data_IF_306760398182
#
_entry.id   IF_306760398182
#
_cell.length_a   1.000
_cell.length_b   1.000
_cell.length_c   1.000
_cell.angle_alpha   90.00
_cell.angle_beta   90.00
_cell.angle_gamma   90.00
#
_symmetry.space_group_name_H-M   'P 1'
#
loop_
_entity.id
_entity.type
_entity.pdbx_description
1 polymer ?
#
# COMPACT_ATOMS: atom_id res chain seq x y z
N UNK A 1 45.14 -52.62 42.34
CA UNK A 1 45.26 -54.18 42.60
C UNK A 1 44.69 -54.69 41.74
N UNK A 2 44.77 -55.84 40.90
CA UNK A 2 44.45 -56.56 39.77
C UNK A 2 42.80 -57.23 39.59
N UNK A 3 42.55 -57.25 38.76
CA UNK A 3 41.29 -57.74 38.27
C UNK A 3 40.43 -59.42 38.35
N UNK A 4 39.80 -59.85 37.99
CA UNK A 4 39.46 -59.74 36.47
C UNK A 4 37.96 -60.04 36.32
N UNK A 5 37.30 -60.03 34.90
CA UNK A 5 36.62 -60.73 34.16
C UNK A 5 35.25 -61.88 34.35
N UNK A 6 34.15 -61.99 34.08
CA UNK A 6 33.61 -62.32 33.19
C UNK A 6 32.67 -63.66 33.24
N UNK A 7 31.62 -64.78 33.51
CA UNK A 7 30.77 -65.62 32.04
C UNK A 7 29.49 -65.63 32.60
N UNK A 8 28.82 -65.69 31.53
CA UNK A 8 27.39 -66.18 31.61
C UNK A 8 27.85 -68.16 31.39
N UNK A 9 26.50 -69.10 31.60
CA UNK A 9 25.55 -68.88 30.87
C UNK A 9 24.18 -69.39 32.04
N UNK A 10 22.75 -69.58 31.49
CA UNK A 10 21.72 -70.64 31.18
C UNK A 10 20.46 -70.54 30.67
N UNK A 11 20.58 -71.85 29.79
CA UNK A 11 19.48 -71.86 28.78
C UNK A 11 17.68 -71.54 29.24
N UNK A 12 17.14 -71.47 27.93
CA UNK A 12 15.86 -71.56 27.76
C UNK A 12 14.93 -72.87 28.66
N UNK A 13 13.77 -72.74 28.71
CA UNK A 13 12.88 -73.36 28.11
C UNK A 13 11.51 -72.69 28.07
N UNK A 14 10.81 -73.41 26.36
CA UNK A 14 9.73 -72.76 25.70
C UNK A 14 8.14 -73.00 26.79
N UNK A 15 7.17 -71.54 26.59
CA UNK A 15 5.87 -72.18 26.80
C UNK A 15 5.53 -71.18 25.39
N UNK A 16 4.57 -71.26 24.82
CA UNK A 16 4.03 -70.64 23.79
C UNK A 16 2.79 -70.64 23.39
N UNK A 17 1.79 -69.46 24.11
CA UNK A 17 0.13 -69.89 24.03
C UNK A 17 0.15 -68.01 23.15
N UNK A 18 -0.23 -68.26 22.07
CA UNK A 18 -0.82 -66.96 21.23
C UNK A 18 -2.29 -66.49 21.89
N UNK A 19 -2.54 -65.62 21.61
CA UNK A 19 -3.73 -64.56 22.12
C UNK A 19 -4.70 -65.08 20.88
N UNK A 20 -5.34 -65.77 20.84
CA UNK A 20 -6.66 -65.71 19.72
C UNK A 20 -7.23 -64.42 19.29
N UNK A 21 -6.98 -63.80 18.56
CA UNK A 21 -7.44 -62.52 18.26
C UNK A 21 -9.06 -62.79 17.45
N UNK A 22 -10.01 -63.06 18.34
CA UNK A 22 -11.45 -63.04 18.01
C UNK A 22 -11.76 -62.19 16.43
N UNK A 23 -12.26 -62.79 15.59
CA UNK A 23 -12.39 -62.48 14.25
C UNK A 23 -13.30 -61.16 13.95
N UNK A 24 -14.40 -61.24 15.15
CA UNK A 24 -15.03 -60.08 15.45
C UNK A 24 -14.55 -58.80 15.38
N UNK A 25 -13.52 -58.68 16.14
CA UNK A 25 -12.61 -57.67 16.56
C UNK A 25 -11.58 -56.94 15.16
N UNK A 26 -11.10 -57.79 14.88
CA UNK A 26 -10.56 -57.67 13.16
C UNK A 26 -11.71 -56.97 11.93
N UNK A 27 -12.67 -57.36 12.35
CA UNK A 27 -14.19 -57.21 11.48
C UNK A 27 -14.53 -56.29 11.85
N UNK A 28 -14.40 -55.38 13.05
CA UNK A 28 -14.84 -53.92 13.36
C UNK A 28 -13.86 -53.09 13.52
N UNK A 29 -12.31 -53.56 13.63
CA UNK A 29 -11.38 -52.51 13.34
C UNK A 29 -11.08 -52.37 11.41
N UNK A 30 -11.29 -53.44 10.81
CA UNK A 30 -11.57 -53.00 9.02
C UNK A 30 -12.80 -52.58 8.65
N UNK A 31 -13.69 -52.38 9.58
CA UNK A 31 -15.13 -51.69 9.11
C UNK A 31 -14.78 -50.11 9.51
N UNK A 32 -14.56 -49.76 10.87
CA UNK A 32 -13.82 -48.23 11.36
C UNK A 32 -12.67 -48.02 10.73
N UNK A 33 -11.79 -48.81 10.05
CA UNK A 33 -10.74 -48.10 9.24
C UNK A 33 -11.20 -47.80 7.69
N UNK A 34 -12.31 -48.77 7.32
CA UNK A 34 -12.89 -48.33 6.32
C UNK A 34 -13.60 -46.90 6.12
N UNK A 35 -14.72 -47.19 7.23
CA UNK A 35 -15.54 -46.53 7.55
C UNK A 35 -14.76 -44.56 7.36
N UNK A 36 -13.45 -44.91 8.48
CA UNK A 36 -12.72 -43.68 8.21
C UNK A 36 -11.77 -43.12 7.11
N UNK A 37 -11.56 -44.26 6.04
CA UNK A 37 -11.60 -43.92 4.57
C UNK A 37 -11.99 -43.62 4.01
N UNK A 38 -13.47 -44.08 3.90
CA UNK A 38 -14.32 -43.62 2.93
C UNK A 38 -14.82 -42.17 3.55
N UNK A 39 -14.80 -41.52 4.70
CA UNK A 39 -15.22 -40.04 5.42
C UNK A 39 -14.06 -39.50 4.74
N UNK A 40 -12.84 -39.95 4.80
CA UNK A 40 -11.70 -39.16 3.93
C UNK A 40 -11.72 -38.75 2.82
N UNK A 41 -12.18 -39.75 2.52
CA UNK A 41 -11.93 -39.80 0.81
C UNK A 41 -13.52 -38.74 0.19
N UNK A 42 -14.84 -39.24 1.03
CA UNK A 42 -15.90 -37.88 0.83
C UNK A 42 -15.64 -37.06 0.84
N UNK A 43 -14.91 -36.74 2.54
CA UNK A 43 -14.29 -35.14 3.10
C UNK A 43 -13.48 -34.96 1.52
N UNK A 44 -12.53 -35.38 0.76
CA UNK A 44 -12.04 -34.58 0.19
C UNK A 44 -12.52 -34.22 -1.24
N UNK A 45 -13.49 -35.61 -1.41
CA UNK A 45 -14.19 -35.08 -2.90
C UNK A 45 -15.15 -33.67 -2.82
N UNK A 46 -15.60 -33.83 -1.73
CA UNK A 46 -16.40 -32.67 -1.63
C UNK A 46 -15.83 -31.01 -1.29
N UNK A 47 -14.28 -31.29 -0.86
CA UNK A 47 -13.87 -30.24 -0.41
C UNK A 47 -12.95 -29.87 -2.22
N UNK A 48 -12.67 -30.80 -2.71
CA UNK A 48 -12.20 -30.25 -4.47
C UNK A 48 -13.83 -30.10 -5.00
N UNK A 49 -14.85 -30.13 -5.39
CA UNK A 49 -15.98 -29.86 -5.67
C UNK A 49 -16.37 -28.32 -4.72
N UNK A 50 -16.52 -28.04 -3.69
CA UNK A 50 -15.97 -26.82 -3.34
C UNK A 50 -15.42 -26.02 -3.60
N UNK A 51 -13.77 -25.85 -4.00
CA UNK A 51 -13.01 -25.26 -4.65
C UNK A 51 -13.43 -25.08 -6.08
N UNK A 52 -13.87 -26.07 -7.26
CA UNK A 52 -13.87 -25.96 -7.99
C UNK A 52 -15.40 -25.17 -8.32
N UNK A 53 -16.27 -24.94 -7.63
CA UNK A 53 -17.37 -24.25 -7.08
C UNK A 53 -17.13 -22.64 -7.25
N UNK A 54 -16.15 -22.90 -6.07
CA UNK A 54 -15.58 -21.34 -5.50
C UNK A 54 -14.82 -20.83 -6.78
N UNK A 55 -14.05 -21.47 -7.81
CA UNK A 55 -13.03 -21.15 -8.69
C UNK A 55 -13.99 -20.51 -9.87
N UNK A 56 -15.43 -21.23 -10.08
CA UNK A 56 -16.08 -21.23 -10.83
C UNK A 56 -16.77 -20.12 -10.30
N UNK A 57 -17.48 -19.67 -9.02
CA UNK A 57 -17.99 -18.32 -8.90
C UNK A 57 -17.61 -17.27 -8.69
N UNK A 58 -16.10 -17.40 -8.75
CA UNK A 58 -15.34 -16.14 -8.17
C UNK A 58 -15.20 -14.50 -9.27
N UNK A 59 -15.17 -15.01 -10.64
CA UNK A 59 -15.06 -14.34 -11.93
C UNK A 59 -16.55 -13.68 -11.90
N UNK A 60 -17.73 -14.25 -11.56
CA UNK A 60 -19.49 -13.82 -11.76
C UNK A 60 -19.12 -13.00 -10.57
N UNK A 61 -19.45 -13.19 -9.42
CA UNK A 61 -18.93 -12.44 -8.32
C UNK A 61 -18.49 -11.15 -8.13
N UNK A 62 -16.74 -11.34 -8.73
CA UNK A 62 -16.09 -10.35 -9.28
C UNK A 62 -16.46 -9.19 -10.04
N UNK A 63 -17.69 -9.47 -11.08
CA UNK A 63 -18.24 -8.78 -12.12
C UNK A 63 -19.09 -8.11 -11.85
N UNK A 64 -20.08 -8.85 -10.81
CA UNK A 64 -21.19 -8.41 -9.98
C UNK A 64 -21.06 -7.18 -9.26
N UNK A 65 -19.57 -7.46 -8.09
CA UNK A 65 -18.97 -6.53 -7.43
C UNK A 65 -18.54 -5.05 -8.40
N UNK A 66 -17.87 -5.59 -9.54
CA UNK A 66 -17.29 -4.68 -10.47
C UNK A 66 -18.24 -3.61 -10.82
N UNK A 67 -19.34 -4.28 -11.13
CA UNK A 67 -20.91 -3.68 -12.01
C UNK A 67 -21.45 -2.36 -10.87
N UNK A 68 -21.43 -3.43 -9.60
CA UNK A 68 -22.00 -2.50 -8.44
C UNK A 68 -20.99 -1.18 -8.09
N UNK A 69 -20.14 -1.55 -8.07
CA UNK A 69 -18.64 0.02 -7.95
C UNK A 69 -18.88 1.05 -9.13
N UNK A 70 -19.35 0.40 -10.51
CA UNK A 70 -19.76 1.45 -11.45
C UNK A 70 -20.65 1.99 -11.97
N UNK A 71 -22.15 0.93 -10.92
CA UNK A 71 -23.49 1.54 -11.74
C UNK A 71 -24.01 2.32 -10.90
N UNK A 72 -23.54 2.20 -9.01
CA UNK A 72 -23.97 2.43 -8.30
C UNK A 72 -23.91 3.97 -8.12
N UNK A 73 -24.86 4.75 -7.52
CA UNK A 73 -24.67 6.35 -7.60
C UNK A 73 -23.10 6.83 -6.94
N UNK A 74 -22.24 7.50 -7.61
CA UNK A 74 -21.12 7.68 -7.14
C UNK A 74 -21.44 9.28 -6.44
N UNK A 75 -22.95 9.83 -5.67
CA UNK A 75 -22.14 11.24 -4.72
C UNK A 75 -21.48 10.86 -3.74
N UNK A 76 -20.54 11.86 -3.62
CA UNK A 76 -19.65 11.67 -2.29
C UNK A 76 -20.82 11.88 -1.08
N UNK A 77 -20.89 11.49 -0.32
CA UNK A 77 -21.61 11.59 1.38
C UNK A 77 -20.65 11.74 2.44
N UNK A 78 -20.89 12.60 2.87
CA UNK A 78 -20.09 12.65 4.36
C UNK A 78 -20.66 11.85 5.22
N UNK A 79 -19.93 11.22 5.65
CA UNK A 79 -19.49 10.12 6.99
C UNK A 79 -19.39 11.46 8.54
N UNK A 80 -18.69 12.22 8.06
CA UNK A 80 -18.63 13.31 9.58
C UNK A 80 -20.07 13.88 9.16
N UNK A 81 -20.53 14.75 10.60
CA UNK A 81 -20.86 15.08 11.00
C UNK A 81 -20.91 16.77 10.71
N UNK A 82 -19.85 17.12 11.15
CA UNK A 82 -19.21 18.42 11.49
C UNK A 82 -19.01 18.67 9.60
N UNK A 83 -18.97 20.29 9.79
CA UNK A 83 -18.31 20.99 8.73
C UNK A 83 -17.17 20.88 8.77
N UNK A 84 -16.17 20.72 7.38
CA UNK A 84 -14.86 20.33 7.28
C UNK A 84 -14.59 21.62 5.49
N UNK A 85 -13.41 22.15 6.05
CA UNK A 85 -12.94 22.50 5.19
C UNK A 85 -11.11 22.04 4.74
N UNK A 86 -11.28 21.21 3.33
CA UNK A 86 -9.95 20.65 2.82
C UNK A 86 -9.61 21.16 1.76
N UNK A 87 -7.98 20.83 1.29
CA UNK A 87 -7.67 21.11 0.58
C UNK A 87 -7.86 20.18 -1.11
N UNK A 88 -8.84 20.34 -2.25
CA UNK A 88 -8.73 19.47 -3.55
C UNK A 88 -9.82 18.63 -3.06
N UNK A 89 -10.19 17.81 -3.94
CA UNK A 89 -11.31 16.53 -3.59
C UNK A 89 -10.56 15.17 -4.04
N UNK A 90 -11.56 13.91 -3.82
CA UNK A 90 -10.66 13.00 -3.82
C UNK A 90 -10.58 12.74 -5.83
N UNK A 91 -9.39 11.82 -5.95
CA UNK A 91 -8.83 11.66 -7.23
C UNK A 91 -8.34 10.18 -7.15
N UNK A 92 -8.59 9.62 -8.62
CA UNK A 92 -8.06 8.68 -9.03
C UNK A 92 -7.02 8.56 -10.01
N UNK A 93 -5.08 8.35 -9.64
CA UNK A 93 -4.49 8.85 -10.29
C UNK A 93 -3.84 7.50 -11.36
N UNK A 94 -3.69 7.61 -12.27
CA UNK A 94 -3.21 6.43 -13.43
C UNK A 94 -1.79 7.15 -13.52
N UNK A 95 -1.04 6.45 -12.38
CA UNK A 95 0.72 6.63 -12.33
C UNK A 95 1.27 5.56 -13.23
N UNK A 96 2.43 6.56 -13.89
CA UNK A 96 3.43 5.15 -14.32
C UNK A 96 4.93 5.53 -13.13
N UNK A 97 5.32 4.75 -12.63
CA UNK A 97 6.41 4.87 -11.96
C UNK A 97 7.82 3.95 -12.78
N UNK A 98 8.80 4.97 -13.01
CA UNK A 98 10.01 4.41 -13.62
C UNK A 98 11.53 4.51 -13.36
N UNK A 99 11.78 3.77 -12.31
CA UNK A 99 12.68 3.44 -12.00
C UNK A 99 14.08 3.15 -13.22
N UNK A 100 15.06 4.01 -12.68
CA UNK A 100 16.36 3.69 -13.13
C UNK A 100 17.90 3.57 -12.19
N UNK A 101 18.11 2.92 -12.45
CA UNK A 101 19.50 2.47 -11.17
C UNK A 101 20.43 2.47 -12.31
N UNK A 102 21.62 3.60 -12.16
CA UNK A 102 22.74 3.73 -12.81
C UNK A 102 23.97 2.84 -12.24
N UNK A 103 23.36 2.46 -10.61
CA UNK A 103 24.64 1.88 -10.05
C UNK A 103 24.33 1.09 -8.80
N UNK A 104 24.80 -0.17 -8.53
CA UNK A 104 26.27 -0.81 -9.23
C UNK A 104 25.73 -1.25 -10.73
N UNK A 105 24.09 -1.48 -10.93
CA UNK A 105 24.21 -2.15 -12.28
C UNK A 105 23.14 -1.50 -12.94
N UNK A 106 23.46 -0.96 -14.07
CA UNK A 106 22.14 -0.13 -15.01
C UNK A 106 21.32 -0.89 -15.18
N UNK A 107 19.65 -0.69 -14.92
CA UNK A 107 18.47 -1.02 -14.81
C UNK A 107 17.49 -0.27 -15.19
N UNK A 108 16.73 -0.64 -16.19
CA UNK A 108 15.45 0.36 -16.18
C UNK A 108 14.41 -0.31 -15.96
N UNK A 109 13.23 0.13 -15.15
CA UNK A 109 12.16 -0.49 -15.02
C UNK A 109 11.03 0.52 -14.99
N UNK A 110 9.78 0.25 -15.30
CA UNK A 110 8.76 0.97 -15.32
C UNK A 110 7.85 0.19 -15.49
N UNK A 111 6.96 0.64 -14.98
CA UNK A 111 5.15 -0.33 -13.85
C UNK A 111 4.58 0.69 -14.01
N UNK A 112 3.33 0.21 -14.31
CA UNK A 112 1.87 1.39 -14.11
C UNK A 112 1.47 1.22 -12.53
N UNK A 113 1.38 2.01 -11.97
CA UNK A 113 0.28 1.83 -10.15
C UNK A 113 -0.57 2.85 -10.31
N UNK A 114 -1.52 2.02 -9.86
CA UNK A 114 -2.92 3.47 -9.39
C UNK A 114 -3.16 3.89 -8.38
N UNK A 115 -2.66 5.43 -8.20
CA UNK A 115 -3.01 5.97 -6.66
C UNK A 115 -4.08 6.59 -6.68
N UNK A 116 -4.85 7.08 -4.96
CA UNK A 116 -5.52 7.91 -4.71
C UNK A 116 -5.26 8.91 -4.02
N UNK A 117 -5.33 9.82 -4.64
CA UNK A 117 -5.43 11.32 -3.91
C UNK A 117 -6.65 11.90 -2.68
N UNK A 118 -6.11 12.02 -1.93
CA UNK A 118 -7.14 12.06 -0.75
C UNK A 118 -7.32 13.35 0.14
N UNK A 119 -7.86 14.68 0.23
CA UNK A 119 -7.96 15.22 0.86
C UNK A 119 -7.80 14.80 2.47
N UNK A 120 -7.25 15.46 3.35
CA UNK A 120 -7.03 14.77 4.61
C UNK A 120 -8.23 15.57 5.72
N UNK A 121 -8.40 14.63 6.61
CA UNK A 121 -9.84 15.42 7.06
C UNK A 121 -11.20 15.21 6.87
N UNK A 122 -11.65 14.72 5.51
CA UNK A 122 -13.27 13.76 5.55
C UNK A 122 -12.73 12.86 5.60
N UNK A 123 -14.02 11.93 5.90
CA UNK A 123 -14.57 10.79 6.31
C UNK A 123 -15.82 11.07 5.36
N UNK A 124 -15.92 10.15 4.48
CA UNK A 124 -16.75 9.98 3.18
C UNK A 124 -16.39 8.48 2.52
N UNK A 125 -17.34 8.56 1.88
CA UNK A 125 -17.84 7.31 0.58
C UNK A 125 -18.40 7.87 -0.22
N UNK A 126 -17.76 7.17 -1.42
CA UNK A 126 -18.47 7.62 -2.85
C UNK A 126 -18.88 6.32 -3.68
N UNK A 127 -20.39 6.44 -3.39
CA UNK A 127 -20.89 5.04 -3.89
C UNK A 127 -20.52 3.77 -3.35
N UNK A 128 -20.18 3.12 -4.41
CA UNK A 128 -19.46 1.68 -3.57
C UNK A 128 -18.07 1.43 -4.61
N UNK A 129 -17.22 2.54 -5.06
CA UNK A 129 -16.26 2.63 -5.32
C UNK A 129 -15.15 3.25 -4.94
N UNK A 130 -15.22 3.67 -3.78
CA UNK A 130 -14.21 4.86 -2.88
C UNK A 130 -14.83 5.05 -1.53
N UNK A 131 -13.74 4.29 -0.50
CA UNK A 131 -14.18 4.80 0.64
C UNK A 131 -13.07 5.56 1.71
N UNK A 132 -13.35 6.63 1.99
CA UNK A 132 -11.91 6.99 3.02
C UNK A 132 -12.43 7.28 4.31
N UNK A 133 -11.77 7.05 5.24
CA UNK A 133 -11.83 6.47 6.87
C UNK A 133 -13.44 6.23 7.00
N UNK A 134 -13.77 6.06 6.58
CA UNK A 134 -15.47 5.31 7.12
C UNK A 134 -15.17 3.81 7.34
N UNK A 135 -16.01 3.50 8.54
CA UNK A 135 -16.33 2.48 9.13
C UNK A 135 -16.55 1.38 8.04
N UNK A 136 -16.07 0.28 8.30
CA UNK A 136 -15.35 -1.30 7.57
C UNK A 136 -16.56 -1.97 7.49
N UNK A 137 -17.89 -1.43 7.65
CA UNK A 137 -19.11 -2.09 7.72
C UNK A 137 -19.31 -1.96 6.20
N UNK A 138 -18.75 -1.16 5.47
CA UNK A 138 -19.14 -1.13 3.84
C UNK A 138 -17.93 -1.33 2.61
N UNK A 139 -18.16 -2.88 2.36
CA UNK A 139 -17.34 -2.95 1.35
C UNK A 139 -17.04 -1.86 -0.06
N UNK A 140 -16.53 -1.19 -0.39
CA UNK A 140 -16.50 -0.45 -1.66
C UNK A 140 -14.81 -0.80 -2.21
N UNK A 141 -14.90 -0.87 -3.33
CA UNK A 141 -14.04 -1.24 -4.48
C UNK A 141 -12.51 -0.95 -3.98
N UNK A 142 -12.18 0.34 -3.57
CA UNK A 142 -11.17 1.08 -3.02
C UNK A 142 -11.20 1.48 -1.86
N UNK A 143 -10.61 1.45 -0.59
CA UNK A 143 -10.66 2.00 0.62
C UNK A 143 -9.15 2.38 1.03
N UNK A 144 -9.49 3.95 1.62
CA UNK A 144 -8.43 4.02 2.52
C UNK A 144 -8.72 4.35 3.35
N UNK A 145 -7.73 4.07 4.74
CA UNK A 145 -8.15 3.72 5.98
C UNK A 145 -6.57 4.56 7.17
N UNK A 146 -7.06 5.21 7.77
CA UNK A 146 -6.52 5.94 8.90
C UNK A 146 -5.62 5.05 9.62
N UNK A 147 -5.93 3.46 10.06
CA UNK A 147 -5.53 2.41 10.79
C UNK A 147 -3.94 2.03 10.26
N UNK A 148 -3.98 1.99 8.75
CA UNK A 148 -2.55 2.00 7.85
C UNK A 148 -1.27 3.17 7.89
N UNK A 149 -2.07 4.05 7.97
CA UNK A 149 -1.18 5.53 8.17
C UNK A 149 -0.58 5.78 9.16
N UNK A 150 0.87 7.08 9.04
CA UNK A 150 1.37 7.26 9.82
C UNK A 150 1.50 6.27 11.11
N UNK A 151 1.56 6.29 12.02
CA UNK A 151 1.88 5.50 13.22
C UNK A 151 0.97 4.47 13.45
N UNK A 152 2.00 3.39 13.80
CA UNK A 152 0.46 1.75 13.76
C UNK A 152 0.05 1.56 15.30
N UNK A 153 -1.17 1.28 15.51
CA UNK A 153 -1.68 1.12 16.63
C UNK A 153 -2.39 1.93 16.92
N UNK A 154 -2.99 3.09 16.25
CA UNK A 154 -3.88 4.04 16.62
C UNK A 154 -4.57 3.54 15.62
N UNK A 155 -5.26 2.77 15.60
CA UNK A 155 -6.27 2.26 14.54
C UNK A 155 -8.13 3.00 15.44
N UNK A 156 -8.10 3.81 15.97
CA UNK A 156 -8.78 4.97 17.06
C UNK A 156 -8.96 6.21 16.06
N UNK A 157 -7.76 6.44 15.77
CA UNK A 157 -7.62 7.85 15.02
C UNK A 157 -7.79 8.27 13.60
N UNK A 158 -8.91 9.01 13.16
CA UNK A 158 -8.61 9.50 11.26
C UNK A 158 -7.47 10.32 11.21
N UNK A 159 -7.62 10.10 10.07
CA UNK A 159 -6.23 10.91 9.13
C UNK A 159 -5.94 11.76 9.53
N UNK A 160 -6.57 12.97 9.82
CA UNK A 160 -6.31 14.46 10.36
C UNK A 160 -5.64 14.30 11.83
N UNK A 161 -6.33 13.59 12.83
CA UNK A 161 -5.62 13.48 14.12
C UNK A 161 -4.85 12.48 14.21
N UNK A 162 -4.48 11.37 13.53
CA UNK A 162 -2.78 11.10 13.28
C UNK A 162 -1.62 11.92 12.56
N UNK A 163 -2.16 12.73 11.65
CA UNK A 163 -1.18 13.64 11.35
C UNK A 163 -0.83 14.70 12.33
N UNK A 164 -1.79 15.44 13.10
CA UNK A 164 -1.62 15.91 14.18
C UNK A 164 -0.73 15.51 15.30
N UNK A 165 -0.61 14.23 16.05
CA UNK A 165 0.30 13.62 16.71
C UNK A 165 1.50 13.19 16.05
N UNK A 166 1.27 12.46 14.74
CA UNK A 166 3.03 12.70 14.32
C UNK A 166 3.51 14.10 13.87
N UNK A 167 3.49 15.03 14.29
CA UNK A 167 3.61 16.52 13.74
C UNK A 167 4.44 16.77 15.38
N UNK A 168 3.16 16.63 16.28
CA UNK A 168 3.97 16.65 17.66
C UNK A 168 4.87 16.03 18.11
N UNK A 169 4.46 14.52 17.60
CA UNK A 169 6.01 13.92 18.02
C UNK A 169 7.42 14.13 17.31
N UNK A 170 7.10 15.01 16.38
CA UNK A 170 8.28 15.37 15.34
C UNK A 170 8.53 17.12 15.78
N UNK A 171 8.31 17.42 17.12
CA UNK A 171 8.65 19.06 17.75
C UNK A 171 7.80 20.10 16.87
N UNK A 172 7.03 19.42 15.90
CA UNK A 172 6.26 20.73 15.29
C UNK A 172 4.92 21.07 15.64
N UNK A 173 4.40 22.15 14.82
CA UNK A 173 3.47 22.72 15.38
C UNK A 173 1.84 22.28 14.39
N UNK A 174 1.22 21.77 14.85
CA UNK A 174 -0.14 21.22 13.56
C UNK A 174 -0.69 22.15 12.76
N UNK A 175 -0.28 23.23 13.61
CA UNK A 175 -1.57 24.37 13.25
C UNK A 175 -0.81 25.16 11.84
N UNK A 176 0.69 24.88 11.60
CA UNK A 176 1.55 25.48 10.74
C UNK A 176 0.70 24.76 9.41
N UNK A 177 0.20 23.62 9.54
CA UNK A 177 -0.49 22.83 8.24
C UNK A 177 -1.73 22.41 8.56
N UNK A 178 -2.66 24.08 8.36
CA UNK A 178 -4.00 23.07 8.30
C UNK A 178 -4.96 22.74 7.41
N UNK A 179 -3.97 22.29 6.31
CA UNK A 179 -4.27 21.08 5.16
C UNK A 179 -3.71 20.04 4.79
N UNK A 180 -3.51 19.40 4.39
CA UNK A 180 -2.76 18.29 4.01
C UNK A 180 -3.72 17.31 2.67
N UNK A 181 -2.81 16.84 1.55
CA UNK A 181 -3.20 16.13 0.47
C UNK A 181 -2.73 14.50 0.89
N UNK A 182 -3.01 13.83 0.69
CA UNK A 182 -2.56 12.37 1.22
C UNK A 182 -2.66 11.69 -0.49
N UNK A 183 -1.22 11.27 -1.00
CA UNK A 183 -1.43 10.43 -1.94
C UNK A 183 -0.59 8.99 -1.74
N UNK A 184 -1.68 8.11 -2.41
CA UNK A 184 -1.27 6.84 -1.69
C UNK A 184 -1.68 5.74 -2.86
N UNK A 185 -1.43 4.31 -2.68
CA UNK A 185 -2.01 3.39 -3.72
C UNK A 185 -3.28 2.70 -2.40
N UNK A 186 -4.12 2.45 -3.27
CA UNK A 186 -5.48 2.35 -2.13
C UNK A 186 -5.75 1.02 -1.91
N UNK A 187 -6.44 0.53 -0.92
CA UNK A 187 -6.36 -0.59 -0.74
C UNK A 187 -7.80 -1.23 -1.53
N UNK A 188 -7.40 -2.22 -2.12
CA UNK A 188 -8.87 -3.12 -3.20
C UNK A 188 -9.00 -4.58 -2.55
N UNK A 189 -9.78 -4.60 -1.96
CA UNK A 189 -10.57 -6.18 -1.17
C UNK A 189 -9.70 -5.96 0.58
N UNK A 190 -8.93 -7.03 0.66
CA UNK A 190 -8.40 -7.78 1.59
C UNK A 190 -6.99 -6.41 1.50
N UNK A 191 -6.65 -6.54 0.40
CA UNK A 191 -5.26 -6.82 -0.54
C UNK A 191 -4.56 -5.18 -0.93
N UNK A 192 -3.38 -5.06 -0.24
CA UNK A 192 -2.76 -3.65 -0.32
C UNK A 192 -1.64 -3.67 0.19
N UNK A 193 -0.21 -3.19 -0.85
CA UNK A 193 0.83 -3.07 -0.77
C UNK A 193 1.38 -1.68 -1.44
N UNK A 194 1.45 -0.70 0.01
CA UNK A 194 1.81 0.81 -0.72
C UNK A 194 3.19 1.12 0.05
N UNK A 195 4.04 0.57 -1.14
CA UNK A 195 6.01 1.04 -0.69
C UNK A 195 6.14 2.36 0.03
N UNK A 196 5.30 3.13 -0.91
CA UNK A 196 5.79 4.42 -0.68
C UNK A 196 4.04 5.62 -0.50
N UNK A 197 4.31 6.49 0.52
CA UNK A 197 3.13 7.17 0.52
C UNK A 197 2.96 9.04 0.47
N UNK A 198 3.07 9.63 0.11
CA UNK A 198 3.13 11.37 0.44
C UNK A 198 1.71 11.67 1.05
N UNK A 199 2.67 12.76 1.75
CA UNK A 199 1.76 13.61 2.24
C UNK A 199 1.87 15.11 2.66
N UNK A 200 1.17 15.59 1.17
CA UNK A 200 1.79 16.75 1.24
C UNK A 200 1.06 17.92 2.12
N UNK A 201 1.80 18.52 2.65
CA UNK A 201 0.91 19.75 4.04
C UNK A 201 1.20 21.13 3.43
N UNK A 202 0.34 21.91 3.47
CA UNK A 202 -0.09 23.03 3.06
C UNK A 202 -0.50 24.16 4.22
N UNK A 203 0.19 25.18 4.26
CA UNK A 203 0.59 26.54 4.41
C UNK A 203 -1.41 26.74 5.17
N UNK A 204 -1.46 28.13 5.62
CA UNK A 204 -2.64 28.57 5.60
C UNK A 204 -2.68 29.58 4.46
N UNK A 205 -1.85 29.88 3.62
CA UNK A 205 -1.54 30.87 1.93
C UNK A 205 -2.25 29.45 1.02
N UNK A 206 -2.50 28.27 1.70
CA UNK A 206 -2.42 27.36 0.54
C UNK A 206 -1.35 26.63 -0.29
N UNK A 207 0.12 27.25 0.24
CA UNK A 207 0.78 26.69 -0.29
C UNK A 207 1.70 25.69 0.08
N UNK A 208 2.47 24.77 -0.83
CA UNK A 208 3.08 23.74 -0.34
C UNK A 208 3.94 23.71 -0.08
N UNK A 209 4.60 23.29 1.35
CA UNK A 209 5.37 23.70 2.52
C UNK A 209 6.31 22.54 3.08
N UNK A 210 5.38 21.71 2.91
CA UNK A 210 6.31 20.33 3.63
C UNK A 210 5.65 19.21 3.25
N UNK A 211 6.44 17.87 2.92
CA UNK A 211 5.70 16.52 2.74
C UNK A 211 6.08 15.81 3.70
N UNK A 212 5.61 14.57 4.11
CA UNK A 212 6.44 13.52 4.99
C UNK A 212 5.88 12.24 3.68
N UNK A 213 7.22 11.67 3.37
CA UNK A 213 6.86 10.52 3.08
C UNK A 213 7.82 8.99 3.68
N UNK A 214 5.89 8.27 3.41
CA UNK A 214 5.84 7.06 4.71
C UNK A 214 6.26 5.79 3.39
N UNK A 215 7.85 5.67 3.87
CA UNK A 215 8.65 4.19 3.07
C UNK A 215 7.89 2.75 3.78
N UNK A 216 7.49 1.89 3.20
CA UNK A 216 7.15 0.67 4.20
C UNK A 216 7.65 -0.19 2.90
N UNK A 217 9.07 -0.84 3.54
CA UNK A 217 10.30 -1.69 2.91
C UNK A 217 9.67 -3.09 2.58
N UNK A 218 10.05 -4.17 2.25
CA UNK A 218 9.91 -5.54 2.42
C UNK A 218 9.92 -6.02 3.27
N UNK A 219 10.26 -5.72 4.47
CA UNK A 219 10.42 -6.18 5.82
C UNK A 219 9.59 -6.28 6.57
N UNK A 220 8.39 -5.41 6.37
CA UNK A 220 7.55 -4.60 6.83
C UNK A 220 8.13 -3.97 7.85
N UNK A 221 8.92 -3.02 7.83
CA UNK A 221 9.68 -2.09 8.88
C UNK A 221 8.90 -0.81 7.80
N UNK A 222 8.51 0.26 8.89
CA UNK A 222 8.09 1.40 8.35
C UNK A 222 9.03 2.47 8.83
N UNK A 223 9.18 3.61 7.95
CA UNK A 223 9.60 4.73 8.15
C UNK A 223 9.01 6.36 7.85
N UNK A 224 8.32 6.73 8.53
CA UNK A 224 7.66 8.48 8.07
C UNK A 224 8.56 9.41 8.06
N UNK A 225 9.11 10.31 7.21
CA UNK A 225 10.23 11.39 6.69
C UNK A 225 9.43 12.95 6.97
N UNK A 226 9.16 13.67 7.34
CA UNK A 226 9.17 14.71 7.19
C UNK A 226 9.99 15.52 6.44
N UNK A 227 10.39 16.40 5.86
CA UNK A 227 10.88 17.46 5.13
C UNK A 227 10.34 18.71 4.75
N UNK A 228 11.06 19.68 4.69
CA UNK A 228 10.15 21.42 4.42
C UNK A 228 10.90 21.19 2.78
N UNK A 229 10.22 21.97 1.94
CA UNK A 229 10.06 21.93 0.41
C UNK A 229 10.40 23.17 -0.24
N UNK A 230 10.94 23.64 -1.17
CA UNK A 230 11.42 25.07 -1.86
C UNK A 230 10.42 25.45 -2.54
N UNK A 231 10.24 26.04 -3.50
CA UNK A 231 9.94 26.24 -4.50
C UNK A 231 11.40 27.10 -5.50
N UNK A 232 10.86 26.40 -6.98
CA UNK A 232 12.08 26.78 -7.74
C UNK A 232 11.49 27.86 -8.70
N UNK A 233 12.02 28.82 -8.64
CA UNK A 233 11.88 30.26 -9.47
C UNK A 233 11.90 30.23 -11.12
N UNK A 234 12.63 29.16 -11.29
CA UNK A 234 13.10 28.99 -12.58
C UNK A 234 11.79 28.87 -13.59
N UNK A 235 10.85 28.68 -13.24
CA UNK A 235 9.57 28.66 -14.25
C UNK A 235 8.20 28.57 -14.13
N UNK A 236 8.03 30.11 -12.67
CA UNK A 236 6.95 30.72 -12.42
C UNK A 236 5.62 30.87 -13.79
N UNK A 237 6.80 31.42 -15.25
CA UNK A 237 5.39 31.68 -16.24
C UNK A 237 4.94 30.67 -16.97
N UNK A 238 4.63 29.28 -16.47
CA UNK A 238 3.95 28.01 -16.68
C UNK A 238 2.28 27.70 -15.87
N UNK A 239 3.10 28.35 -14.88
CA UNK A 239 1.77 28.12 -13.34
C UNK A 239 0.56 29.58 -13.91
N UNK A 240 0.67 30.46 -14.88
CA UNK A 240 -0.03 31.67 -15.09
C UNK A 240 -0.89 30.74 -16.03
N UNK A 241 -0.68 30.17 -17.01
CA UNK A 241 -1.74 29.61 -18.35
C UNK A 241 -2.55 28.63 -17.36
N UNK A 242 -1.99 27.82 -16.32
CA UNK A 242 -2.78 26.92 -15.85
C UNK A 242 -3.74 26.90 -14.28
N UNK A 243 -3.65 27.97 -13.66
CA UNK A 243 -4.29 28.57 -12.31
C UNK A 243 -5.37 29.24 -13.11
N UNK A 244 -6.03 28.27 -13.23
CA UNK A 244 -7.65 29.01 -14.21
C UNK A 244 -8.10 29.97 -12.73
N UNK A 245 -8.21 31.56 -13.06
CA UNK A 245 -8.50 32.35 -12.10
C UNK A 245 -9.80 32.15 -11.95
N UNK A 246 -10.29 31.84 -12.99
CA UNK A 246 -12.33 31.55 -13.01
C UNK A 246 -13.15 30.26 -11.72
N UNK A 247 -12.23 29.89 -11.11
CA UNK A 247 -11.98 28.52 -10.08
C UNK A 247 -11.90 28.77 -8.49
N UNK A 248 -11.67 29.81 -8.71
CA UNK A 248 -11.55 30.54 -7.17
C UNK A 248 -12.49 30.20 -6.44
N UNK A 249 -14.11 29.76 -6.53
CA UNK A 249 -14.91 29.29 -5.99
C UNK A 249 -14.83 28.28 -5.33
N UNK A 250 -14.88 28.59 -3.54
CA UNK A 250 -15.56 27.91 -2.77
C UNK A 250 -16.49 26.45 -3.78
N UNK A 251 -16.09 25.31 -3.73
CA UNK A 251 -16.56 24.26 -4.51
C UNK A 251 -17.02 23.24 -3.08
N UNK A 252 -18.21 22.72 -2.78
CA UNK A 252 -19.12 21.63 -1.91
C UNK A 252 -18.66 20.31 -2.28
N UNK A 253 -18.19 19.43 -2.39
CA UNK A 253 -17.82 17.86 -2.46
C UNK A 253 -19.63 17.20 -2.40
N UNK A 254 -20.42 17.93 -1.26
CA UNK A 254 -20.79 16.92 -0.63
C UNK A 254 -22.68 17.65 -0.88
N UNK A 255 -23.73 16.89 -1.02
CA UNK A 255 -25.02 17.17 -1.33
C UNK A 255 -25.61 17.97 0.18
N UNK A 256 -25.11 17.90 0.91
CA UNK A 256 -25.37 18.48 2.17
C UNK A 256 -24.66 20.12 2.53
N UNK A 257 -23.65 20.21 2.20
CA UNK A 257 -22.44 21.31 1.64
C UNK A 257 -22.03 21.24 3.33
N UNK A 258 -21.74 20.51 3.56
CA UNK A 258 -20.77 19.53 5.33
C UNK A 258 -19.20 19.99 4.28
N UNK A 259 -19.00 19.53 3.58
CA UNK A 259 -17.28 19.66 3.07
C UNK A 259 -16.99 20.38 1.84
N UNK A 260 -16.20 21.97 2.53
CA UNK A 260 -15.85 22.41 1.17
C UNK A 260 -14.58 22.28 0.97
N UNK A 261 -14.72 22.29 -0.33
CA UNK A 261 -12.89 22.09 -1.01
C UNK A 261 -12.31 23.48 -1.27
N UNK A 262 -11.14 23.71 -0.60
CA UNK A 262 -10.47 24.71 -0.96
C UNK A 262 -9.17 24.35 -1.97
N UNK A 263 -8.76 25.26 -3.12
CA UNK A 263 -7.69 25.23 -4.00
C UNK A 263 -6.96 25.32 -3.50
N UNK A 264 -5.39 24.65 -3.90
CA UNK A 264 -3.89 25.36 -3.68
C UNK A 264 -3.52 26.40 -4.48
N UNK A 265 -2.19 27.13 -3.85
CA UNK A 265 -2.19 28.52 -4.66
C UNK A 265 -0.40 28.36 -4.43
N UNK A 266 0.01 27.49 -5.09
CA UNK A 266 1.06 26.99 -5.61
C UNK A 266 2.09 28.33 -6.08
N UNK A 267 3.28 29.17 -5.65
CA UNK A 267 3.92 29.92 -6.00
C UNK A 267 5.09 29.48 -7.24
N UNK A 268 5.64 28.23 -7.03
CA UNK A 268 6.62 27.36 -8.03
C UNK A 268 5.79 26.24 -8.45
N UNK A 269 6.18 25.66 -9.65
CA UNK A 269 5.79 25.11 -10.62
C UNK A 269 6.26 23.06 -9.92
N UNK A 270 7.24 23.85 -9.23
CA UNK A 270 7.92 22.55 -8.47
C UNK A 270 9.15 22.85 -7.57
N UNK A 271 8.58 21.83 -6.54
CA UNK A 271 9.22 22.20 -5.22
C UNK A 271 10.13 21.22 -4.83
N UNK A 272 11.66 21.67 -4.32
CA UNK A 272 12.35 20.44 -3.49
C UNK A 272 12.32 20.71 -2.30
N UNK A 273 12.84 19.31 -2.41
CA UNK A 273 13.45 18.65 -0.44
C UNK A 273 14.41 18.14 -0.84
N UNK A 274 15.25 17.93 0.49
CA UNK A 274 16.30 17.19 0.39
C UNK A 274 15.94 16.25 1.86
N UNK A 275 16.11 15.10 1.86
CA UNK A 275 16.01 13.99 3.22
C UNK A 275 17.43 13.58 3.20
N UNK A 276 18.13 12.80 4.29
CA UNK A 276 18.85 11.69 4.61
C UNK A 276 17.73 10.74 4.75
N UNK A 277 18.46 9.31 3.72
CA UNK A 277 18.00 8.19 4.01
C UNK A 277 18.39 7.19 5.23
N UNK A 278 17.71 6.56 5.81
CA UNK A 278 17.82 6.24 6.87
C UNK A 278 16.87 4.86 7.25
N UNK A 279 15.97 4.47 6.65
CA UNK A 279 15.20 3.33 6.24
C UNK A 279 15.90 2.25 4.39
N UNK A 280 16.27 1.20 4.87
CA UNK A 280 16.39 0.36 3.11
C UNK A 280 15.09 0.20 2.94
N UNK A 281 15.10 0.66 1.47
CA UNK A 281 13.83 1.17 0.60
C UNK A 281 13.72 -0.21 -0.27
N UNK A 282 15.11 -0.86 -0.36
CA UNK A 282 15.49 -2.30 -1.14
C UNK A 282 16.19 -3.24 -0.64
N UNK A 283 16.31 -4.73 -0.65
CA UNK A 283 17.15 -5.54 0.18
C UNK A 283 18.35 -5.21 -0.70
N UNK A 284 18.48 -4.66 -1.69
CA UNK A 284 19.37 -4.39 -2.89
C UNK A 284 20.20 -3.02 -2.61
N UNK A 285 20.09 -2.49 -1.52
CA UNK A 285 20.22 -0.87 -1.46
C UNK A 285 20.99 -0.92 -0.05
N UNK A 286 22.30 0.03 -0.20
CA UNK A 286 22.68 0.50 1.57
C UNK A 286 21.99 2.09 1.80
N UNK A 287 21.88 2.01 3.05
CA UNK A 287 21.73 3.14 3.63
C UNK A 287 22.61 3.92 3.95
N UNK A 288 22.37 5.22 4.34
CA UNK A 288 23.55 6.35 4.48
C UNK A 288 23.52 7.13 3.31
N UNK A 289 22.50 7.58 2.26
CA UNK A 289 22.21 8.27 1.02
C UNK A 289 21.55 9.45 0.84
N UNK A 290 21.59 10.53 0.57
CA UNK A 290 21.04 11.98 0.42
C UNK A 290 20.15 11.31 -0.50
N UNK A 291 18.60 11.93 -0.73
CA UNK A 291 17.66 11.84 -1.33
C UNK A 291 17.28 12.95 -1.48
N UNK A 292 17.19 13.54 -3.28
CA UNK A 292 16.66 14.69 -3.62
C UNK A 292 15.75 14.45 -4.14
N UNK A 293 14.14 15.24 -3.53
CA UNK A 293 13.11 15.32 -4.03
C UNK A 293 12.60 16.40 -4.98
N UNK A 294 11.82 16.39 -6.03
CA UNK A 294 11.73 17.08 -6.26
C UNK A 294 9.83 16.38 -6.69
N UNK A 295 8.64 17.76 -6.23
CA UNK A 295 7.69 17.36 -6.42
C UNK A 295 6.93 18.56 -7.49
N UNK A 296 5.57 18.32 -7.97
CA UNK A 296 4.82 19.43 -8.49
C UNK A 296 3.61 19.31 -7.56
N UNK A 297 2.91 20.32 -7.09
CA UNK A 297 1.73 20.02 -6.28
C UNK A 297 0.55 19.22 -7.06
N UNK A 298 0.32 17.71 -6.67
CA UNK A 298 -0.43 17.08 -7.30
C UNK A 298 -2.33 17.53 -7.57
N UNK A 299 -2.83 18.46 -6.95
CA UNK A 299 -3.95 19.21 -7.03
C UNK A 299 -4.07 20.01 -7.86
N UNK A 300 -3.20 20.47 -8.63
CA UNK A 300 -3.06 21.41 -9.61
C UNK A 300 -2.71 20.68 -11.16
N UNK A 301 -3.53 21.18 -12.21
CA UNK A 301 -3.36 20.42 -13.41
C UNK A 301 -2.22 20.26 -14.37
N UNK A 302 -1.52 20.95 -13.94
CA UNK A 302 -0.11 20.76 -14.38
C UNK A 302 0.75 19.98 -14.24
N UNK A 303 0.32 19.10 -12.42
CA UNK A 303 1.14 18.26 -12.29
C UNK A 303 1.00 16.56 -13.63
N UNK A 304 -0.42 16.46 -13.92
CA UNK A 304 -0.79 15.45 -14.80
C UNK A 304 -0.50 15.52 -16.03
N UNK A 305 0.43 16.58 -16.24
CA UNK A 305 0.61 17.14 -18.41
C UNK A 305 1.42 15.25 -18.08
N UNK A 306 1.41 15.43 -19.61
CA UNK A 306 2.44 14.19 -20.55
C UNK A 306 3.68 14.49 -20.60
N UNK A 307 3.58 15.84 -20.77
CA UNK A 307 5.42 16.40 -21.09
C UNK A 307 6.33 15.97 -19.50
N UNK A 308 5.62 16.16 -18.87
CA UNK A 308 6.28 16.18 -17.43
C UNK A 308 6.07 15.90 -16.57
N UNK A 309 7.19 15.12 -15.40
CA UNK A 309 6.69 14.56 -14.36
C UNK A 309 6.37 14.94 -12.98
N UNK A 310 5.49 14.34 -12.12
CA UNK A 310 4.67 15.07 -11.20
C UNK A 310 5.77 14.46 -9.78
N UNK A 311 6.56 14.18 -10.18
CA UNK A 311 7.76 13.78 -8.91
C UNK A 311 9.27 13.55 -9.56
N UNK A 312 10.02 13.23 -9.42
CA UNK A 312 11.66 13.02 -9.13
C UNK A 312 12.19 13.09 -8.04
N UNK A 313 12.60 11.75 -7.85
CA UNK A 313 13.36 11.40 -6.95
C UNK A 313 14.64 11.12 -7.39
N UNK A 314 15.66 11.68 -6.96
CA UNK A 314 17.19 10.71 -7.10
C UNK A 314 17.75 10.74 -5.83
N UNK A 315 18.52 9.43 -5.50
CA UNK A 315 18.74 8.53 -4.44
C UNK A 315 20.99 9.61 -4.87
N UNK A 316 21.68 9.64 -3.71
CA UNK A 316 23.38 9.99 -4.22
C UNK A 316 23.85 9.51 -3.51
N UNK A 317 25.27 9.11 -4.05
CA UNK A 317 25.89 8.42 -3.49
C UNK A 317 26.47 9.18 -2.04
N UNK A 318 27.26 9.02 -1.42
CA UNK A 318 27.80 10.21 -0.36
C UNK A 318 29.41 10.77 -0.75
N UNK A 319 29.49 10.64 -2.05
CA UNK A 319 30.33 11.20 -3.17
C UNK A 319 29.42 12.03 -3.78
N UNK A 320 28.27 12.21 -3.60
CA UNK A 320 27.41 12.87 -4.74
C UNK A 320 26.71 12.49 -5.87
N UNK A 321 26.89 11.64 -6.47
CA UNK A 321 26.98 11.11 -7.64
C UNK A 321 25.42 10.21 -7.47
N UNK A 322 25.00 10.58 -8.80
CA UNK A 322 23.20 10.17 -8.61
C UNK A 322 23.41 8.22 -9.16
N UNK A 323 23.06 7.61 -7.82
CA UNK A 323 23.05 6.44 -8.01
C UNK A 323 21.45 5.68 -8.98
N UNK A 324 20.18 5.87 -8.30
CA UNK A 324 19.40 5.93 -8.86
C UNK A 324 18.30 7.07 -8.77
N UNK A 325 17.38 6.76 -10.33
CA UNK A 325 16.26 8.00 -10.07
C UNK A 325 15.29 7.20 -10.38
N UNK A 326 14.12 7.70 -9.24
CA UNK A 326 12.83 7.58 -9.58
C UNK A 326 11.84 8.30 -10.06
N UNK A 327 11.09 8.09 -11.53
CA UNK A 327 10.26 9.57 -11.51
C UNK A 327 8.65 8.60 -11.47
N UNK A 328 7.88 9.52 -11.28
CA UNK A 328 6.67 9.20 -11.10
C UNK A 328 5.19 10.50 -12.12
N UNK A 329 4.95 9.57 -13.01
CA UNK A 329 4.57 10.83 -14.13
C UNK A 329 3.32 10.38 -14.21
N UNK A 330 1.99 10.86 -14.11
CA UNK A 330 0.74 10.96 -14.66
C UNK A 330 0.35 11.49 -15.96
N UNK A 331 0.05 10.92 -17.40
CA UNK A 331 0.35 11.06 -18.63
C UNK A 331 -1.39 11.19 -19.02
N UNK A 332 -2.61 11.31 -17.80
CA UNK A 332 -3.89 11.55 -18.56
C UNK A 332 -4.14 11.81 -16.89
N UNK A 333 -5.36 13.12 -16.94
CA UNK A 333 -6.12 13.59 -16.36
C UNK A 333 -6.44 12.79 -15.42
N UNK A 334 -6.21 12.72 -13.71
CA UNK A 334 -6.73 11.81 -12.43
C UNK A 334 -8.68 11.58 -13.17
N UNK A 335 -8.87 10.84 -12.67
CA UNK A 335 -10.02 10.27 -12.50
C UNK A 335 -11.28 10.50 -11.83
N UNK A 336 -11.74 11.39 -11.79
CA UNK A 336 -12.49 12.10 -10.82
C UNK A 336 -14.25 11.11 -10.26
N UNK A 337 -13.85 10.48 -9.00
CA UNK A 337 -14.58 9.13 -8.73
C UNK A 337 -16.44 9.77 -8.66
N UNK A 338 -16.54 10.75 -8.78
CA UNK A 338 -17.58 11.94 -8.10
C UNK A 338 -18.85 11.75 -10.16
N UNK A 339 -17.70 12.88 -11.02
CA UNK A 339 -18.48 13.13 -12.40
C UNK A 339 -17.89 12.61 -13.47
N UNK A 340 -17.41 11.35 -13.55
CA UNK A 340 -16.62 10.73 -14.54
C UNK A 340 -17.87 10.02 -14.67
N UNK A 341 -17.85 9.31 -16.14
CA UNK A 341 -18.91 8.35 -16.69
C UNK A 341 -18.61 6.94 -16.24
N UNK A 342 -19.95 5.99 -15.92
CA UNK A 342 -19.38 4.69 -15.52
C UNK A 342 -18.56 3.89 -16.25
N UNK A 343 -18.96 4.22 -17.47
CA UNK A 343 -18.13 3.26 -18.99
C UNK A 343 -16.56 3.59 -18.28
N UNK A 344 -16.22 4.86 -18.08
CA UNK A 344 -14.74 5.12 -17.56
C UNK A 344 -14.22 4.40 -16.50
N UNK A 345 -15.57 4.35 -15.24
CA UNK A 345 -15.19 3.94 -14.27
C UNK A 345 -14.79 1.88 -14.86
N UNK A 346 -15.66 1.60 -15.45
CA UNK A 346 -15.43 -0.11 -15.87
C UNK A 346 -13.92 0.10 -16.29
N UNK A 347 -13.64 0.71 -17.01
CA UNK A 347 -12.24 0.91 -18.05
C UNK A 347 -10.97 0.46 -16.67
N UNK A 348 -11.50 2.20 -16.41
CA UNK A 348 -10.71 1.86 -15.02
C UNK A 348 -10.19 0.65 -14.17
N UNK A 349 -11.63 0.24 -13.74
CA UNK A 349 -11.46 -0.89 -12.76
C UNK A 349 -10.79 -2.42 -13.40
N UNK A 350 -11.22 -2.25 -14.69
CA UNK A 350 -10.83 -3.36 -15.39
C UNK A 350 -8.99 -3.83 -15.11
N UNK A 351 -8.68 -2.29 -15.66
CA UNK A 351 -7.33 -2.05 -16.57
C UNK A 351 -6.53 -2.34 -15.12
N UNK A 352 -6.76 -1.62 -13.73
CA UNK A 352 -6.15 -1.69 -12.60
C UNK A 352 -5.97 -2.82 -11.79
N UNK A 353 -7.22 -3.33 -11.56
CA UNK A 353 -7.16 -4.69 -10.60
C UNK A 353 -6.95 -5.84 -11.11
N UNK A 354 -6.16 -5.97 -12.24
CA UNK A 354 -5.51 -7.30 -12.46
C UNK A 354 -3.73 -7.09 -12.40
N UNK A 355 -3.42 -5.51 -12.48
CA UNK A 355 -2.01 -5.02 -11.79
C UNK A 355 -2.00 -5.17 -10.68
N UNK A 356 -2.94 -4.09 -10.06
CA UNK A 356 -2.82 -4.22 -8.45
C UNK A 356 -2.90 -5.20 -7.57
N UNK A 357 -3.43 -6.16 -7.86
CA UNK A 357 -2.99 -7.72 -7.34
C UNK A 357 -2.07 -8.64 -7.35
N UNK A 358 -1.61 -8.64 -9.00
CA UNK A 358 -0.49 -9.45 -9.09
C UNK A 358 0.81 -8.68 -8.96
N UNK A 359 0.83 -7.04 -8.46
CA UNK A 359 2.07 -6.36 -8.21
C UNK A 359 3.45 -7.48 -7.52
N UNK A 360 2.94 -7.79 -6.68
CA UNK A 360 3.72 -8.29 -5.29
C UNK A 360 4.21 -9.67 -5.85
N UNK A 361 3.66 -10.34 -6.95
CA UNK A 361 4.13 -11.70 -7.34
C UNK A 361 4.88 -11.16 -8.59
N UNK A 362 4.87 -9.86 -9.28
CA UNK A 362 5.71 -9.50 -9.99
C UNK A 362 7.09 -9.34 -9.53
N UNK A 363 6.82 -8.19 -8.12
CA UNK A 363 8.07 -7.71 -7.77
C UNK A 363 9.10 -8.91 -7.38
N UNK A 364 7.80 -10.49 -6.39
CA UNK A 364 8.60 -11.09 -5.87
C UNK A 364 9.62 -12.22 -7.56
N UNK A 365 8.71 -12.14 -8.24
CA UNK A 365 9.24 -12.70 -10.19
C UNK A 365 10.47 -12.07 -10.10
N UNK A 366 10.62 -10.84 -10.01
CA UNK A 366 11.74 -10.15 -10.66
C UNK A 366 12.97 -9.97 -9.60
N UNK A 367 12.57 -10.15 -8.40
CA UNK A 367 13.76 -10.18 -7.10
C UNK A 367 14.24 -11.43 -7.61
N UNK A 368 13.73 -12.73 -7.39
CA UNK A 368 14.25 -13.92 -7.40
C UNK A 368 14.93 -13.98 -8.89
N UNK A 369 14.50 -13.60 -10.03
CA UNK A 369 14.94 -13.61 -11.09
C UNK A 369 16.74 -12.82 -11.14
N UNK A 370 16.30 -11.87 -10.51
CA UNK A 370 17.85 -11.04 -10.54
C UNK A 370 19.01 -11.91 -9.43
N UNK A 371 18.46 -12.28 -8.11
CA UNK A 371 18.96 -13.06 -7.72
C UNK A 371 19.38 -14.66 -8.05
N UNK A 372 18.65 -15.60 -8.95
CA UNK A 372 19.24 -16.36 -9.69
C UNK A 372 20.10 -15.86 -10.84
N UNK A 373 20.09 -15.19 -11.18
CA UNK A 373 21.16 -14.74 -12.51
C UNK A 373 22.20 -14.24 -11.64
N UNK A 374 22.25 -14.16 -10.62
CA UNK A 374 23.89 -13.62 -10.06
C UNK A 374 23.85 -11.96 -10.19
N UNK A 375 23.12 -11.27 -10.77
CA UNK A 375 23.21 -10.21 -11.25
C UNK A 375 23.29 -9.81 -9.61
N UNK A 376 22.28 -9.65 -8.56
CA UNK A 376 23.03 -8.92 -7.34
C UNK A 376 22.60 -10.02 -6.24
N UNK A 377 23.32 -9.68 -5.16
CA UNK A 377 22.87 -10.35 -3.80
C UNK A 377 22.09 -9.89 -3.34
N UNK A 378 20.96 -10.51 -2.60
CA UNK A 378 20.19 -10.20 -1.64
C UNK A 378 21.11 -9.52 -0.23
N UNK A 379 21.04 -8.17 -0.22
CA UNK A 379 21.33 -8.41 1.73
C UNK A 379 20.91 -8.57 2.98
N UNK A 380 21.38 -9.28 3.75
CA UNK A 380 20.54 -10.04 4.94
C UNK A 380 19.78 -9.21 5.42
N UNK A 381 18.60 -9.47 6.30
CA UNK A 381 17.78 -8.52 7.07
C UNK A 381 18.67 -7.46 7.90
N UNK A 382 18.62 -6.41 7.89
CA UNK A 382 19.19 -5.15 8.71
C UNK A 382 18.42 -5.27 10.00
N UNK A 383 19.49 -5.05 11.08
CA UNK A 383 18.62 -4.70 12.31
C UNK A 383 18.14 -3.10 11.95
N UNK A 384 16.68 -3.24 12.60
CA UNK A 384 15.78 -2.26 12.72
C UNK A 384 16.53 -0.38 13.47
N UNK A 385 16.79 0.13 12.78
CA UNK A 385 17.10 1.40 13.06
C UNK A 385 16.55 2.39 14.01
N UNK A 386 17.07 2.90 15.19
CA UNK A 386 15.86 4.14 15.73
C UNK A 386 15.35 5.06 14.82
N UNK A 387 13.84 5.31 15.35
CA UNK A 387 12.91 5.90 14.53
C UNK A 387 12.19 5.26 13.28
N UNK A 388 13.03 3.97 12.84
CA UNK A 388 11.81 3.30 12.16
C UNK A 388 10.92 2.86 13.40
N UNK A 389 9.21 2.09 12.52
CA UNK A 389 8.66 1.42 13.29
C UNK A 389 8.80 0.16 12.82
N UNK A 390 8.93 -1.41 13.64
CA UNK A 390 8.76 -2.70 13.69
C UNK A 390 7.73 -3.03 12.75
N UNK A 391 7.88 -4.19 12.51
CA UNK A 391 6.71 -5.40 11.84
C UNK A 391 5.53 -5.20 12.81
N UNK A 392 4.47 -5.72 12.37
CA UNK A 392 3.60 -6.16 13.03
C UNK A 392 3.86 -7.72 13.97
N UNK A 393 3.74 -7.56 15.18
CA UNK A 393 3.90 -8.94 15.69
C UNK A 393 2.93 -9.89 14.94
N UNK A 394 3.54 -11.02 15.09
CA UNK A 394 2.44 -12.08 14.14
C UNK A 394 1.46 -12.62 16.29
N UNK A 395 0.67 -12.97 15.61
CA UNK A 395 -0.46 -13.72 16.69
C UNK A 395 0.42 -14.54 18.10
N UNK A 396 1.58 -14.93 17.30
CA UNK A 396 1.94 -16.12 18.45
C UNK A 396 3.21 -15.34 19.53
N UNK A 397 3.39 -13.69 18.80
CA UNK A 397 5.01 -12.84 19.46
C UNK A 397 3.55 -12.08 20.72
N UNK A 398 2.40 -12.27 21.01
CA UNK A 398 1.57 -11.20 21.96
C UNK A 398 1.65 -11.37 23.52
#
# INVERSE_FOLDING_TARGET
MKGPKSLNPLHLARSSARPSISIEYLLLWILSGSLRLGGVYLGLKWTVVAIAVAVLASPNLLIGYLLLASLYPRKLTSVAGTEVSVLGKPLLFPITLTHNRRSPIWNRFSHSVLFVGVPVGIKCQIGKLLSIDADETISSWFTVDSKRYLHRGDDHLGLREKLDVFLRDQNEDPSQWPYAYLLSVPRFLWWERSVVTWWFLYGDNKELDAVIMEINNSFDEKRNVLFKVHGTEAETSALEDSLDTDNLKTQYLDMRRTVESVTSRPTAVYYKGILVKHIYSSPFEKVGEHIAERFMDPTIPAAWDKMRSMSNTTTMTASGRPKMMARMSCHSPPVDPTQTSWFTIIKLLMWWTLPVTLTTARILYQALRIEFKGLMRMMDKPDIRSGSESRRATGGES
#
